data_IF_723646407177
#
_entry.id   IF_723646407177
#
_cell.length_a   1.000
_cell.length_b   1.000
_cell.length_c   1.000
_cell.angle_alpha   90.00
_cell.angle_beta   90.00
_cell.angle_gamma   90.00
#
_symmetry.space_group_name_H-M   'P 1'
#
loop_
_entity.id
_entity.type
_entity.pdbx_description
1 polymer ?
#
# COMPACT_ATOMS: atom_id res chain seq x y z
N UNK A 1 -18.33 -4.25 -6.51
CA UNK A 1 -17.60 -5.10 -7.17
C UNK A 1 -16.03 -5.82 -6.68
N UNK A 2 -15.60 -6.65 -6.91
CA UNK A 2 -13.75 -6.47 -6.29
C UNK A 2 -13.17 -5.83 -7.12
N UNK A 3 -13.24 -5.14 -8.49
CA UNK A 3 -12.26 -3.96 -8.90
C UNK A 3 -12.69 -2.49 -7.80
N UNK A 4 -13.66 -2.06 -7.81
CA UNK A 4 -14.13 -1.50 -6.51
C UNK A 4 -13.55 -0.91 -5.30
N UNK A 5 -13.61 -2.36 -4.89
CA UNK A 5 -12.77 -2.86 -3.38
C UNK A 5 -11.38 -2.60 -3.27
N UNK A 6 -10.95 -3.07 -4.60
CA UNK A 6 -9.25 -2.77 -5.09
C UNK A 6 -9.04 -1.56 -5.02
N UNK A 7 -9.59 -1.01 -6.24
CA UNK A 7 -9.54 0.66 -5.67
C UNK A 7 -9.75 2.01 -4.93
N UNK A 8 -10.77 1.41 -3.82
CA UNK A 8 -10.87 1.65 -2.25
C UNK A 8 -9.92 2.46 -1.69
N UNK A 9 -9.62 0.55 -1.73
CA UNK A 9 -8.14 0.35 -0.35
C UNK A 9 -7.00 0.90 -1.36
N UNK A 10 -6.50 0.65 -2.23
CA UNK A 10 -5.60 1.43 -2.91
C UNK A 10 -5.66 3.00 -2.67
N UNK A 11 -6.80 3.95 -2.55
CA UNK A 11 -6.58 5.13 -2.45
C UNK A 11 -6.37 5.23 -0.93
N UNK A 12 -6.93 4.33 0.33
CA UNK A 12 -5.95 4.36 1.42
C UNK A 12 -5.25 4.42 1.77
N UNK A 13 -4.42 3.55 0.94
CA UNK A 13 -2.89 2.90 1.47
C UNK A 13 -2.37 3.89 0.81
N UNK A 14 -2.61 5.01 -0.52
CA UNK A 14 -1.89 5.81 -1.19
C UNK A 14 -2.10 7.33 -0.12
N UNK A 15 -3.16 7.77 0.76
CA UNK A 15 -3.68 8.51 1.32
C UNK A 15 -2.44 8.05 2.99
N UNK A 16 -2.48 6.95 2.80
CA UNK A 16 -1.31 6.52 4.10
C UNK A 16 -0.29 6.89 4.02
N UNK A 17 0.62 6.88 2.47
CA UNK A 17 1.89 7.32 2.33
C UNK A 17 1.98 8.41 1.86
N UNK A 18 1.30 9.29 1.08
CA UNK A 18 1.12 10.55 0.83
C UNK A 18 1.73 11.40 2.17
N UNK A 19 2.60 12.14 1.18
CA UNK A 19 3.71 13.42 2.79
C UNK A 19 4.58 12.11 3.81
N UNK A 20 4.95 11.16 3.36
CA UNK A 20 6.01 10.24 4.19
C UNK A 20 6.80 9.77 3.52
N UNK A 21 8.21 9.57 3.72
CA UNK A 21 9.18 8.95 3.11
C UNK A 21 8.89 7.62 2.56
N UNK A 22 7.52 6.86 3.13
CA UNK A 22 7.55 5.60 2.79
C UNK A 22 7.04 5.16 4.27
N UNK A 23 6.58 3.89 3.87
CA UNK A 23 6.40 3.22 5.40
C UNK A 23 6.40 1.94 5.01
N UNK A 24 7.09 0.63 6.70
CA UNK A 24 6.42 -0.84 5.91
C UNK A 24 5.19 -0.78 5.79
N UNK A 25 5.28 -2.34 5.59
CA UNK A 25 3.62 -2.97 5.32
C UNK A 25 3.03 -2.98 6.55
N UNK A 26 3.95 -3.01 7.80
CA UNK A 26 3.23 -3.11 9.19
C UNK A 26 2.72 -1.86 9.67
N UNK A 27 3.51 -0.92 9.21
CA UNK A 27 3.15 0.52 9.29
C UNK A 27 2.14 1.07 8.67
N UNK A 28 1.83 0.65 7.33
CA UNK A 28 0.81 0.77 6.74
C UNK A 28 -0.47 -0.12 7.05
N UNK A 29 -0.95 -1.17 7.23
CA UNK A 29 -1.47 -2.03 7.91
C UNK A 29 -2.20 -0.84 9.09
N UNK A 30 -0.72 -0.84 9.99
CA UNK A 30 -1.91 0.07 10.97
C UNK A 30 -2.23 1.18 10.74
N UNK A 31 -1.69 2.02 9.98
CA UNK A 31 -2.52 3.22 9.81
C UNK A 31 -3.54 3.01 8.71
N UNK A 32 -3.52 2.47 8.18
CA UNK A 32 -5.12 1.73 7.70
C UNK A 32 -6.01 1.09 8.37
N UNK A 33 -5.82 0.50 9.01
CA UNK A 33 -6.47 -0.97 9.76
C UNK A 33 -7.07 -2.26 8.52
N UNK A 34 -6.40 -2.49 7.84
CA UNK A 34 -6.04 -3.26 6.55
C UNK A 34 -5.57 -4.89 7.49
N UNK A 35 -6.53 -5.78 7.03
CA UNK A 35 -6.02 -7.06 6.72
C UNK A 35 -4.75 -7.61 5.80
N UNK A 36 -4.03 -8.45 5.96
CA UNK A 36 -2.96 -8.38 4.66
C UNK A 36 -3.72 -8.89 3.09
N UNK A 37 -4.40 -9.56 3.22
CA UNK A 37 -5.38 -9.67 2.14
C UNK A 37 -5.88 -8.52 1.14
N UNK A 38 -5.94 -7.58 1.79
CA UNK A 38 -6.66 -6.10 1.60
C UNK A 38 -5.38 -5.15 1.27
N UNK A 39 -4.46 -5.29 2.14
CA UNK A 39 -3.19 -4.67 1.86
C UNK A 39 -2.49 -4.73 0.51
N UNK A 40 -2.73 -6.73 0.56
CA UNK A 40 -1.96 -6.96 -0.72
C UNK A 40 -2.30 -6.63 -2.40
N UNK A 41 -3.88 -6.85 -1.95
CA UNK A 41 -5.02 -5.84 -3.40
C UNK A 41 -4.67 -4.90 -3.50
N UNK A 42 -4.87 -3.90 -2.74
CA UNK A 42 -4.28 -2.48 -3.08
C UNK A 42 -3.04 -2.24 -3.33
N UNK A 43 -1.94 -2.73 -2.71
CA UNK A 43 -0.36 -2.69 -3.20
C UNK A 43 -0.31 -2.95 -4.43
N UNK A 44 -1.01 -4.42 -5.15
CA UNK A 44 -1.16 -4.95 -6.60
C UNK A 44 -1.86 -3.75 -7.33
N UNK A 45 -2.58 -3.34 -6.92
CA UNK A 45 -3.15 -2.22 -7.40
C UNK A 45 -2.49 -0.57 -8.14
N UNK A 46 -1.99 -0.38 -7.06
CA UNK A 46 -1.11 0.86 -7.18
C UNK A 46 0.30 0.13 -7.94
N UNK A 47 0.93 -0.88 -7.54
CA UNK A 47 2.01 -1.49 -9.08
C UNK A 47 1.72 -1.00 -9.91
N UNK A 48 0.37 -1.65 -10.56
CA UNK A 48 -0.25 -1.93 -11.72
C UNK A 48 -0.53 -0.54 -12.75
N UNK A 49 -0.28 1.08 -11.32
CA UNK A 49 -0.54 2.02 -11.99
C UNK A 49 0.75 3.11 -11.65
N UNK A 50 1.29 2.35 -11.69
CA UNK A 50 3.37 3.12 -10.59
C UNK A 50 3.00 3.93 -10.48
N UNK A 51 2.70 3.61 -9.22
CA UNK A 51 2.28 4.80 -8.02
C UNK A 51 2.93 4.41 -6.96
N UNK A 52 3.51 3.55 -7.05
CA UNK A 52 4.57 2.90 -5.73
C UNK A 52 5.67 2.10 -6.15
N UNK A 53 6.90 2.52 -5.39
CA UNK A 53 7.42 1.39 -5.49
C UNK A 53 7.90 0.32 -4.39
N UNK A 54 8.17 -0.71 -4.51
CA UNK A 54 8.62 -1.33 -3.01
C UNK A 54 9.63 -2.36 -2.98
N UNK A 55 10.28 -2.11 -2.04
CA UNK A 55 11.64 -2.43 -1.29
C UNK A 55 11.93 -3.49 -0.40
N UNK A 56 12.71 -4.23 -0.01
CA UNK A 56 13.08 -5.35 1.13
C UNK A 56 14.17 -4.96 1.64
N UNK A 57 13.60 -4.35 3.09
CA UNK A 57 14.59 -3.80 3.81
C UNK A 57 14.42 -4.44 4.99
N UNK A 58 15.64 -5.45 5.57
CA UNK A 58 15.91 -5.93 6.84
C UNK A 58 14.45 -7.03 6.88
N UNK A 59 14.21 -7.88 5.87
CA UNK A 59 12.97 -8.54 6.28
C UNK A 59 11.72 -8.05 5.75
N UNK A 60 11.56 -6.71 5.64
CA UNK A 60 10.32 -5.79 5.85
C UNK A 60 9.88 -5.37 4.54
N UNK A 61 8.63 -5.14 4.24
CA UNK A 61 8.35 -4.75 2.61
C UNK A 61 8.23 -3.38 2.97
N UNK A 62 9.60 -2.44 2.35
CA UNK A 62 8.77 -1.24 2.58
C UNK A 62 8.21 -0.55 0.99
N UNK A 63 7.72 0.50 1.25
CA UNK A 63 6.97 1.31 0.26
C UNK A 63 6.76 2.36 0.41
N UNK A 64 7.40 3.20 -1.03
CA UNK A 64 7.36 4.46 -0.89
C UNK A 64 5.98 5.04 -2.37
N UNK A 65 6.15 6.47 -2.32
CA UNK A 65 4.68 7.04 -3.54
C UNK A 65 5.98 7.37 -4.66
N UNK A 66 6.04 6.90 -5.93
CA UNK A 66 6.75 7.29 -6.85
C UNK A 66 6.59 8.76 -7.41
#
# INVERSE_FOLDING_TARGET
MLKEKAGEIAGKIWNALNGTEGLTAKQIKKATKLVDKDLFLGLGWLLREDKISTQEIEGELFVTLN
#
